data_IF_204236640529
#
_entry.id   IF_204236640529
#
_cell.length_a   1.000
_cell.length_b   1.000
_cell.length_c   1.000
_cell.angle_alpha   90.00
_cell.angle_beta   90.00
_cell.angle_gamma   90.00
#
_symmetry.space_group_name_H-M   'P 1'
#
loop_
_entity.id
_entity.type
_entity.pdbx_description
1 polymer ?
#
# COMPACT_ATOMS: atom_id res chain seq x y z
N UNK A 1 -35.37 -63.69 -31.20
CA UNK A 1 -33.86 -63.79 -30.87
C UNK A 1 -33.22 -62.43 -30.87
N UNK A 2 -32.72 -62.10 -30.06
CA UNK A 2 -32.09 -61.10 -30.19
C UNK A 2 -30.50 -61.23 -30.35
N UNK A 3 -29.45 -60.21 -30.95
CA UNK A 3 -28.42 -60.32 -31.35
C UNK A 3 -27.74 -58.78 -30.08
N UNK A 4 -26.88 -59.64 -29.42
CA UNK A 4 -26.49 -58.02 -28.40
C UNK A 4 -25.18 -57.21 -28.89
N UNK A 5 -25.53 -55.61 -28.64
CA UNK A 5 -24.58 -54.51 -29.60
C UNK A 5 -23.65 -54.58 -27.57
N UNK A 6 -22.81 -54.93 -28.41
CA UNK A 6 -21.53 -54.61 -27.10
C UNK A 6 -21.32 -53.16 -27.32
N UNK A 7 -21.35 -52.47 -25.93
CA UNK A 7 -21.03 -51.37 -25.40
C UNK A 7 -19.39 -50.88 -25.34
N UNK A 8 -19.14 -50.37 -26.21
CA UNK A 8 -17.87 -49.57 -26.42
C UNK A 8 -17.50 -48.36 -25.44
N UNK A 9 -17.05 -48.61 -24.11
CA UNK A 9 -17.16 -47.81 -23.01
C UNK A 9 -15.56 -46.81 -23.72
N UNK A 10 -16.24 -45.47 -24.27
CA UNK A 10 -15.11 -44.88 -24.25
C UNK A 10 -14.24 -43.99 -22.96
N UNK A 11 -13.34 -44.86 -22.74
CA UNK A 11 -12.57 -43.78 -21.51
C UNK A 11 -11.87 -42.79 -21.88
N UNK A 12 -12.65 -41.92 -21.05
CA UNK A 12 -11.83 -39.94 -21.18
C UNK A 12 -11.02 -40.12 -20.37
N UNK A 13 -9.85 -39.58 -20.92
CA UNK A 13 -8.53 -39.70 -19.91
C UNK A 13 -8.90 -38.32 -19.72
N UNK A 14 -8.53 -37.93 -17.95
CA UNK A 14 -8.60 -36.78 -17.19
C UNK A 14 -7.50 -36.03 -18.29
N UNK A 15 -7.58 -34.54 -18.46
CA UNK A 15 -7.39 -33.56 -19.12
C UNK A 15 -6.46 -32.75 -17.71
N UNK A 16 -5.16 -32.88 -17.33
CA UNK A 16 -4.60 -31.87 -16.85
C UNK A 16 -5.00 -30.50 -17.20
N UNK A 17 -5.65 -29.41 -16.08
CA UNK A 17 -5.67 -28.43 -16.28
C UNK A 17 -4.55 -27.87 -15.99
N UNK A 18 -3.77 -27.09 -17.10
CA UNK A 18 -2.58 -25.99 -16.78
C UNK A 18 -2.96 -25.32 -15.89
N UNK A 19 -2.84 -24.81 -14.57
CA UNK A 19 -3.01 -23.81 -14.00
C UNK A 19 -3.16 -22.55 -14.50
N UNK A 20 -3.80 -21.50 -15.09
CA UNK A 20 -3.86 -19.95 -15.55
C UNK A 20 -2.74 -19.32 -15.56
N UNK A 21 -2.45 -19.39 -13.75
CA UNK A 21 -1.16 -18.50 -13.48
C UNK A 21 -0.30 -19.19 -13.13
N UNK A 22 0.95 -18.59 -13.67
CA UNK A 22 2.02 -19.24 -12.83
C UNK A 22 2.63 -18.64 -11.69
N UNK A 23 3.48 -19.14 -10.91
CA UNK A 23 4.76 -18.86 -9.49
C UNK A 23 5.70 -17.95 -10.11
N UNK A 24 5.80 -17.10 -9.43
CA UNK A 24 7.35 -15.94 -9.82
C UNK A 24 8.56 -17.52 -9.64
N UNK A 25 9.54 -17.21 -10.15
CA UNK A 25 10.66 -18.18 -10.00
C UNK A 25 11.43 -17.49 -8.91
N UNK A 26 11.35 -16.47 -8.64
CA UNK A 26 12.42 -16.03 -7.37
C UNK A 26 11.20 -14.77 -6.62
N UNK A 27 11.04 -14.86 -5.36
CA UNK A 27 10.90 -13.79 -4.75
C UNK A 27 11.41 -12.40 -5.37
N UNK A 28 10.30 -11.44 -5.62
CA UNK A 28 10.64 -10.16 -6.88
C UNK A 28 9.98 -9.10 -5.61
N UNK A 29 10.60 -8.23 -6.68
CA UNK A 29 10.01 -6.03 -6.79
C UNK A 29 9.03 -6.08 -7.08
N UNK A 30 7.82 -5.47 -7.40
CA UNK A 30 6.82 -5.87 -8.17
C UNK A 30 6.97 -4.55 -8.86
N UNK A 31 7.50 -3.57 -8.49
CA UNK A 31 7.81 -1.96 -8.85
C UNK A 31 9.18 -2.46 -10.18
N UNK A 32 9.82 -3.62 -9.99
CA UNK A 32 11.21 -3.85 -11.53
C UNK A 32 10.49 -4.99 -12.58
N UNK A 33 9.54 -5.55 -11.92
CA UNK A 33 9.06 -6.14 -13.35
C UNK A 33 8.45 -5.29 -14.24
N UNK A 34 9.03 -5.93 -15.80
CA UNK A 34 8.67 -5.53 -16.86
C UNK A 34 6.92 -5.91 -17.13
N UNK A 35 6.48 -5.37 -18.50
CA UNK A 35 5.36 -6.29 -18.95
C UNK A 35 5.57 -7.63 -19.18
N UNK A 36 6.74 -8.17 -19.44
CA UNK A 36 7.01 -9.79 -20.43
C UNK A 36 6.87 -10.37 -18.86
N UNK A 37 7.44 -9.99 -17.87
CA UNK A 37 7.12 -10.47 -16.15
C UNK A 37 6.17 -10.96 -15.75
N UNK A 38 4.91 -9.66 -15.92
CA UNK A 38 3.77 -9.64 -15.28
C UNK A 38 3.24 -10.73 -16.47
N UNK A 39 3.20 -10.64 -17.64
CA UNK A 39 2.84 -11.66 -18.93
C UNK A 39 3.04 -13.12 -18.61
N UNK A 40 4.25 -13.23 -17.73
CA UNK A 40 5.20 -14.55 -17.64
C UNK A 40 4.31 -15.39 -16.54
N UNK A 41 3.27 -14.51 -15.57
CA UNK A 41 3.08 -14.66 -14.42
C UNK A 41 1.39 -15.03 -14.81
N UNK A 42 1.12 -14.61 -16.35
CA UNK A 42 -0.41 -15.46 -17.48
C UNK A 42 -1.13 -14.09 -16.86
N UNK A 43 -0.70 -12.79 -17.06
CA UNK A 43 -1.44 -11.78 -17.36
C UNK A 43 -1.72 -11.43 -18.88
N UNK A 44 -2.79 -11.06 -19.06
CA UNK A 44 -2.90 -10.65 -20.89
C UNK A 44 -1.82 -9.31 -20.49
N UNK A 45 -1.53 -8.89 -21.75
CA UNK A 45 -1.11 -7.47 -22.47
C UNK A 45 -2.11 -6.53 -21.84
N UNK A 46 -3.20 -6.21 -21.70
CA UNK A 46 -3.48 -5.27 -21.20
C UNK A 46 -3.65 -4.99 -19.96
N UNK A 47 -3.82 -5.96 -19.22
CA UNK A 47 -3.68 -6.23 -17.55
C UNK A 47 -2.11 -5.86 -17.84
N UNK A 48 -1.41 -6.27 -17.86
CA UNK A 48 0.24 -5.90 -17.41
C UNK A 48 0.36 -4.58 -17.79
N UNK A 49 -0.29 -3.78 -18.92
CA UNK A 49 -0.10 -2.62 -19.16
C UNK A 49 -0.36 -1.57 -18.45
N UNK A 50 -1.82 -2.07 -17.08
CA UNK A 50 -2.34 -1.48 -16.05
C UNK A 50 -1.82 -1.62 -15.05
N UNK A 51 -1.15 -2.47 -14.58
CA UNK A 51 -0.20 -3.01 -13.68
C UNK A 51 0.67 -2.12 -13.93
N UNK A 52 1.44 -1.85 -14.68
CA UNK A 52 2.95 -1.20 -15.23
C UNK A 52 2.60 0.22 -14.96
N UNK A 53 1.31 1.14 -15.54
CA UNK A 53 0.86 2.26 -14.88
C UNK A 53 0.71 1.98 -13.79
N UNK A 54 0.27 1.27 -12.93
CA UNK A 54 -0.25 1.35 -11.68
C UNK A 54 0.77 1.18 -10.46
N UNK A 55 2.00 0.43 -10.74
CA UNK A 55 3.38 0.64 -10.08
C UNK A 55 4.25 1.55 -10.18
N UNK A 56 4.37 2.01 -11.34
CA UNK A 56 5.23 3.18 -12.07
C UNK A 56 5.40 4.21 -10.70
N UNK A 57 4.40 4.31 -10.21
CA UNK A 57 4.84 5.48 -8.79
C UNK A 57 5.35 4.73 -7.58
N UNK A 58 5.80 3.70 -7.70
CA UNK A 58 6.20 3.15 -6.85
C UNK A 58 5.26 2.51 -5.34
N UNK A 59 5.09 1.52 -5.95
CA UNK A 59 4.38 0.50 -4.47
C UNK A 59 5.27 0.02 -3.57
N UNK A 60 4.55 0.00 -2.05
CA UNK A 60 4.89 -0.39 -1.32
C UNK A 60 4.26 -1.72 -0.31
N UNK A 61 3.67 -2.09 -1.04
CA UNK A 61 2.80 -3.13 -0.23
C UNK A 61 1.61 -4.07 -1.22
N UNK A 62 1.33 -4.96 -0.79
CA UNK A 62 0.55 -6.01 -1.87
C UNK A 62 -1.29 -5.39 -1.74
N UNK A 63 -1.04 -4.74 -0.71
CA UNK A 63 -2.32 -3.83 -0.38
C UNK A 63 -2.88 -3.39 -2.09
N UNK A 64 -1.12 -2.65 -2.46
CA UNK A 64 -1.59 -1.61 -3.70
C UNK A 64 -2.20 -2.38 -4.49
N UNK A 65 -1.24 -3.54 -4.79
CA UNK A 65 -1.81 -4.81 -5.95
C UNK A 65 -3.20 -5.38 -6.02
N UNK A 66 -3.87 -5.20 -5.33
CA UNK A 66 -5.13 -5.23 -4.40
C UNK A 66 -6.37 -4.40 -5.06
N UNK A 67 -5.64 -3.03 -4.79
CA UNK A 67 -6.40 -2.05 -5.31
C UNK A 67 -6.52 -1.80 -6.90
N UNK A 68 -5.54 -2.50 -7.79
CA UNK A 68 -6.03 -2.78 -9.37
C UNK A 68 -7.06 -3.78 -9.55
N UNK A 69 -8.07 -3.01 -10.03
CA UNK A 69 -9.05 -3.58 -10.38
C UNK A 69 -9.12 -4.91 -11.10
N UNK A 70 -8.34 -5.02 -12.35
CA UNK A 70 -8.07 -5.81 -13.24
C UNK A 70 -7.12 -7.13 -12.74
N UNK A 71 -6.97 -6.91 -12.16
CA UNK A 71 -5.70 -7.93 -10.85
C UNK A 71 -6.39 -9.22 -10.74
N UNK A 72 -6.05 -10.58 -11.19
CA UNK A 72 -6.51 -11.32 -10.29
C UNK A 72 -6.50 -11.71 -9.21
N UNK A 73 -7.10 -12.47 -8.32
CA UNK A 73 -7.31 -12.61 -6.81
C UNK A 73 -6.40 -13.74 -7.18
N UNK A 74 -6.17 -14.87 -7.79
CA UNK A 74 -6.13 -15.93 -8.05
C UNK A 74 -4.57 -15.96 -8.18
N UNK A 75 -4.25 -14.81 -8.97
CA UNK A 75 -2.45 -14.29 -9.18
C UNK A 75 -2.28 -13.73 -7.60
N UNK A 76 -2.93 -12.88 -7.39
CA UNK A 76 -2.83 -12.49 -5.86
C UNK A 76 -2.17 -13.33 -5.17
N UNK A 77 -2.83 -14.24 -4.17
CA UNK A 77 -2.97 -15.44 -4.07
C UNK A 77 -2.17 -15.97 -3.69
N UNK A 78 -1.61 -15.97 -5.12
CA UNK A 78 -0.13 -16.85 -5.55
C UNK A 78 0.96 -15.86 -5.22
N UNK A 79 1.06 -14.92 -5.73
CA UNK A 79 2.75 -13.85 -5.31
C UNK A 79 2.62 -13.60 -4.28
N UNK A 80 1.67 -13.52 -3.07
CA UNK A 80 1.63 -12.41 -2.39
C UNK A 80 2.88 -12.80 -1.12
N UNK A 81 3.68 -13.90 -0.78
CA UNK A 81 4.13 -14.64 -0.55
C UNK A 81 6.01 -14.19 -0.61
N UNK A 82 5.88 -14.17 -2.39
CA UNK A 82 6.83 -13.78 -2.87
C UNK A 82 7.23 -12.89 -3.32
N UNK A 83 6.45 -11.11 -3.12
CA UNK A 83 6.98 -9.81 -2.98
C UNK A 83 7.32 -9.45 -1.91
N UNK A 84 8.21 -8.46 -2.20
CA UNK A 84 9.11 -7.98 -1.46
C UNK A 84 8.88 -6.45 -1.89
N UNK A 85 9.28 -5.41 -0.81
CA UNK A 85 9.09 -4.17 -1.15
C UNK A 85 10.77 -3.15 -0.17
N UNK A 86 11.72 -3.20 -1.00
CA UNK A 86 12.50 -2.62 -0.03
C UNK A 86 12.14 -1.08 0.06
N UNK A 87 12.20 -0.85 1.60
CA UNK A 87 11.96 0.60 2.09
C UNK A 87 13.25 1.12 1.80
N UNK A 88 12.18 2.39 1.04
CA UNK A 88 13.70 3.32 0.80
C UNK A 88 14.71 3.50 1.91
N UNK A 89 16.12 2.73 1.60
CA UNK A 89 16.98 3.23 2.84
C UNK A 89 17.23 4.71 2.96
N UNK A 90 17.35 4.52 4.36
CA UNK A 90 17.67 6.02 4.85
C UNK A 90 18.90 6.40 4.07
N UNK A 91 18.95 7.11 3.41
CA UNK A 91 20.15 7.94 2.77
C UNK A 91 19.51 9.18 1.61
N UNK A 92 20.13 10.42 2.22
CA UNK A 92 20.48 11.54 1.40
C UNK A 92 19.72 10.78 -0.28
N UNK A 93 18.57 11.64 -0.41
CA UNK A 93 18.50 11.69 -2.27
C UNK A 93 18.40 12.67 -1.96
N UNK A 94 20.11 13.79 -2.09
CA UNK A 94 20.98 13.65 -3.53
C UNK A 94 19.97 14.25 -4.32
N UNK A 95 20.01 15.63 -4.43
CA UNK A 95 20.09 16.18 -5.91
C UNK A 95 19.92 15.48 -7.30
N UNK A 96 18.96 14.89 -7.59
CA UNK A 96 19.22 13.89 -9.36
C UNK A 96 19.30 15.80 -9.99
N UNK A 97 20.93 15.45 -10.30
CA UNK A 97 20.97 16.89 -11.01
C UNK A 97 20.62 16.40 -12.88
N UNK A 98 19.36 17.26 -12.81
CA UNK A 98 18.91 16.96 -14.55
C UNK A 98 19.53 18.19 -15.44
N UNK A 99 20.57 17.53 -16.25
CA UNK A 99 20.68 18.62 -17.44
C UNK A 99 19.41 18.82 -18.54
N UNK A 100 19.02 19.72 -18.26
CA UNK A 100 18.01 20.31 -19.09
C UNK A 100 18.73 20.57 -20.72
N UNK A 101 17.90 20.39 -21.79
CA UNK A 101 18.19 20.75 -22.81
C UNK A 101 19.16 21.86 -23.36
N UNK A 102 19.14 22.99 -22.54
CA UNK A 102 20.05 24.26 -22.12
C UNK A 102 21.09 23.98 -21.51
N UNK A 103 21.29 23.01 -21.17
CA UNK A 103 22.45 22.95 -20.43
C UNK A 103 22.76 23.23 -18.84
N UNK A 104 21.44 23.62 -18.30
CA UNK A 104 20.89 24.41 -17.12
C UNK A 104 20.44 22.84 -15.67
N UNK A 105 21.64 23.01 -14.98
CA UNK A 105 21.08 21.91 -13.83
C UNK A 105 20.49 21.99 -13.13
N UNK A 106 19.05 21.82 -13.13
CA UNK A 106 17.98 21.71 -11.96
C UNK A 106 18.07 20.56 -11.36
N UNK A 107 17.77 21.07 -10.05
CA UNK A 107 17.96 19.92 -8.84
C UNK A 107 16.86 20.00 -8.24
N UNK A 108 16.57 18.12 -8.85
CA UNK A 108 14.96 17.72 -8.45
C UNK A 108 15.24 17.22 -6.87
N UNK A 109 14.40 19.29 -6.16
CA UNK A 109 14.14 18.66 -4.95
C UNK A 109 13.13 17.57 -4.33
N UNK A 110 13.48 16.35 -4.12
CA UNK A 110 12.90 15.23 -3.20
C UNK A 110 12.47 15.86 -2.26
N UNK A 111 11.39 16.52 -1.43
CA UNK A 111 10.65 17.06 -0.40
C UNK A 111 10.26 16.05 0.55
N UNK A 112 10.86 15.76 1.64
CA UNK A 112 10.31 14.76 2.77
C UNK A 112 8.63 14.95 3.49
N UNK A 113 7.87 14.45 3.28
CA UNK A 113 6.31 15.03 2.83
C UNK A 113 6.01 15.04 4.69
N UNK A 114 6.14 14.16 6.21
CA UNK A 114 6.13 14.44 7.48
C UNK A 114 6.67 16.03 7.95
N UNK A 115 7.99 16.47 7.59
CA UNK A 115 7.96 17.34 8.15
C UNK A 115 7.83 19.01 6.77
N UNK A 116 7.78 18.40 5.45
CA UNK A 116 7.22 19.81 4.77
C UNK A 116 6.33 20.74 5.17
N UNK A 117 6.67 22.08 4.88
CA UNK A 117 5.36 23.15 5.23
C UNK A 117 5.02 23.39 4.61
N UNK A 118 3.98 24.37 4.42
CA UNK A 118 2.66 24.92 3.53
C UNK A 118 3.47 25.81 2.59
N UNK A 119 4.61 26.67 2.36
CA UNK A 119 4.45 26.82 1.32
C UNK A 119 5.42 26.20 0.53
N UNK A 120 6.53 25.24 0.97
CA UNK A 120 7.30 24.62 -0.33
C UNK A 120 6.20 23.27 -0.45
N UNK A 121 5.29 23.19 0.04
CA UNK A 121 4.74 22.15 -0.60
C UNK A 121 3.74 23.10 -1.74
N UNK A 122 3.21 23.97 -1.34
CA UNK A 122 2.68 24.70 -2.83
C UNK A 122 3.49 25.32 -3.76
N UNK A 123 4.75 24.87 -3.53
CA UNK A 123 5.84 25.00 -4.52
C UNK A 123 5.99 23.93 -5.77
N UNK A 124 5.45 22.65 -4.81
CA UNK A 124 5.73 21.55 -5.77
C UNK A 124 4.66 21.36 -7.01
N UNK A 125 5.20 20.65 -8.13
CA UNK A 125 4.07 21.28 -9.36
C UNK A 125 2.80 20.51 -9.20
N UNK A 126 1.93 21.39 -9.90
CA UNK A 126 0.44 20.54 -9.73
C UNK A 126 -0.25 20.20 -7.81
N UNK A 127 0.37 20.74 -6.98
CA UNK A 127 0.06 21.18 -5.70
C UNK A 127 -0.16 22.26 -5.64
N UNK A 128 -1.27 23.13 -5.91
CA UNK A 128 -2.21 24.09 -5.41
C UNK A 128 -2.62 24.26 -3.93
N UNK A 129 -2.86 25.72 -3.57
CA UNK A 129 -3.09 26.22 -1.74
C UNK A 129 -4.02 25.18 -1.51
N UNK A 130 -5.23 24.54 -2.13
CA UNK A 130 -6.12 23.43 -1.88
C UNK A 130 -5.02 22.16 -1.47
N UNK A 131 -4.79 21.88 -2.28
CA UNK A 131 -4.18 20.39 -2.50
C UNK A 131 -3.11 20.48 -0.86
N UNK A 132 -2.40 21.14 -1.00
CA UNK A 132 -1.84 21.98 0.20
C UNK A 132 -2.30 21.56 1.80
N UNK A 133 -3.28 22.20 1.72
CA UNK A 133 -4.05 22.14 2.84
C UNK A 133 -4.67 21.49 3.26
N UNK A 134 -5.25 20.30 2.32
CA UNK A 134 -6.06 19.22 2.61
C UNK A 134 -4.78 17.80 2.75
N UNK A 135 -3.20 17.96 2.53
CA UNK A 135 -2.44 16.86 2.47
C UNK A 135 -2.16 17.20 4.12
N UNK A 136 -1.93 18.82 4.44
CA UNK A 136 -1.54 18.95 5.53
C UNK A 136 -2.68 18.19 6.88
N UNK A 137 -3.96 18.81 6.23
CA UNK A 137 -5.23 18.62 7.41
C UNK A 137 -5.03 16.74 7.15
N UNK A 138 -5.08 16.21 6.63
CA UNK A 138 -4.65 14.43 7.03
C UNK A 138 -3.64 13.65 7.35
N UNK A 139 -2.32 14.71 7.22
CA UNK A 139 -1.58 14.21 7.67
C UNK A 139 -1.27 14.44 9.40
N UNK A 140 -2.02 15.62 9.47
CA UNK A 140 -2.14 16.14 11.26
C UNK A 140 -3.19 15.05 11.67
N UNK A 141 -4.21 14.40 11.01
CA UNK A 141 -5.22 13.59 11.53
C UNK A 141 -4.63 11.70 11.38
N UNK A 142 -3.67 11.42 10.73
CA UNK A 142 -3.20 10.27 10.93
C UNK A 142 -2.06 10.50 11.84
N UNK A 143 -1.63 11.74 12.12
CA UNK A 143 0.02 11.87 12.95
C UNK A 143 1.03 11.37 11.72
N UNK A 144 1.46 11.31 10.60
CA UNK A 144 2.28 11.48 9.61
C UNK A 144 2.03 10.58 8.59
N UNK A 145 1.90 10.22 7.56
CA UNK A 145 2.57 9.33 6.35
C UNK A 145 3.22 8.31 6.92
N UNK A 146 3.07 6.68 6.89
CA UNK A 146 4.08 5.67 6.26
C UNK A 146 3.87 5.04 5.07
N UNK A 147 3.11 5.27 3.96
CA UNK A 147 3.27 4.84 2.62
C UNK A 147 2.75 6.38 1.98
N UNK A 148 3.60 6.37 0.89
CA UNK A 148 2.84 6.88 -0.02
C UNK A 148 1.53 7.32 -0.87
N UNK A 149 0.77 5.89 -0.46
CA UNK A 149 -0.22 5.61 -1.23
C UNK A 149 -1.21 6.60 -0.42
N UNK A 150 -1.13 6.71 0.67
CA UNK A 150 -1.87 7.02 1.67
C UNK A 150 -2.26 8.89 0.96
N UNK A 151 -1.32 9.61 0.10
CA UNK A 151 -2.04 10.23 -0.41
C UNK A 151 -3.39 10.55 -1.41
N UNK A 152 -3.66 8.83 -2.09
CA UNK A 152 -4.93 8.81 -2.11
C UNK A 152 -6.04 9.08 -1.29
N UNK A 153 -5.62 8.65 -0.26
CA UNK A 153 -6.71 8.97 1.11
C UNK A 153 -7.03 9.94 1.32
N UNK A 154 -6.63 11.31 0.72
CA UNK A 154 -6.14 12.77 0.97
C UNK A 154 -7.81 13.00 0.31
N UNK A 155 -8.54 14.01 0.56
CA UNK A 155 -9.83 14.48 -0.05
C UNK A 155 -9.97 15.02 -1.00
N UNK A 156 -9.91 14.70 -2.23
CA UNK A 156 -10.43 15.17 -3.59
C UNK A 156 -8.90 14.62 -3.99
N UNK A 157 -7.92 14.23 -3.89
CA UNK A 157 -6.63 13.80 -4.28
C UNK A 157 -7.16 12.88 -5.95
N UNK A 158 -6.85 13.76 -6.66
CA UNK A 158 -6.75 12.98 -8.77
C UNK A 158 -5.50 12.38 -8.54
N UNK A 159 -5.81 11.01 -9.74
CA UNK A 159 -4.42 10.63 -9.66
C UNK A 159 -3.46 11.16 -10.41
N UNK A 160 -3.72 12.47 -11.61
CA UNK A 160 -2.83 13.01 -12.24
C UNK A 160 -1.95 13.83 -11.01
N UNK A 161 -2.50 14.05 -10.29
CA UNK A 161 -1.66 15.06 -9.41
C UNK A 161 -0.93 14.43 -8.15
N UNK A 162 -1.40 12.85 -7.82
CA UNK A 162 -0.81 12.17 -7.48
C UNK A 162 0.90 11.86 -7.62
N UNK A 163 0.22 11.03 -9.18
CA UNK A 163 1.54 10.77 -9.80
C UNK A 163 2.48 11.96 -10.10
N UNK A 164 2.21 13.42 -10.36
CA UNK A 164 2.97 14.70 -10.00
C UNK A 164 3.64 14.17 -8.54
N UNK A 165 3.24 14.56 -7.51
CA UNK A 165 3.75 14.49 -6.40
C UNK A 165 4.38 13.38 -5.87
N UNK A 166 4.06 12.24 -6.38
CA UNK A 166 5.27 10.70 -5.73
C UNK A 166 6.51 11.06 -6.47
N UNK A 167 6.50 11.77 -7.39
CA UNK A 167 7.85 11.95 -8.05
C UNK A 167 8.92 13.03 -7.62
N UNK A 168 8.21 14.22 -6.77
CA UNK A 168 8.85 14.94 -5.74
C UNK A 168 9.14 14.68 -4.80
N UNK A 169 8.32 14.01 -3.99
CA UNK A 169 8.43 13.68 -2.50
C UNK A 169 8.79 12.44 -1.66
N UNK A 170 9.25 11.99 -0.63
CA UNK A 170 9.45 10.89 -0.14
C UNK A 170 8.87 10.66 1.19
N UNK A 171 8.66 9.92 2.21
CA UNK A 171 7.98 9.55 3.51
C UNK A 171 9.69 8.81 4.42
N UNK A 172 9.54 10.15 5.45
CA UNK A 172 10.32 9.06 6.73
C UNK A 172 9.02 9.09 7.79
N UNK A 173 9.16 7.03 7.67
CA UNK A 173 8.25 6.73 8.69
C UNK A 173 8.53 7.02 10.03
N UNK A 174 9.90 7.49 10.60
CA UNK A 174 10.45 7.39 11.90
C UNK A 174 9.85 8.98 12.36
N UNK A 175 9.28 9.96 11.63
CA UNK A 175 8.74 11.28 11.69
C UNK A 175 7.00 11.49 12.06
N UNK A 176 6.43 9.94 12.24
CA UNK A 176 5.23 9.53 12.37
C UNK A 176 5.35 9.48 13.94
N UNK A 177 4.07 10.55 14.37
CA UNK A 177 3.73 10.81 16.07
C UNK A 177 2.84 9.40 16.21
N UNK A 178 3.47 8.37 17.21
CA UNK A 178 3.04 7.37 17.65
C UNK A 178 2.35 7.60 18.52
N UNK A 179 1.43 6.19 18.92
CA UNK A 179 -0.20 6.32 19.71
C UNK A 179 0.65 5.33 20.73
N UNK A 180 1.00 6.04 21.97
CA UNK A 180 0.94 5.07 23.11
C UNK A 180 -0.15 3.93 23.59
N UNK A 181 -0.31 3.13 23.53
CA UNK A 181 -1.24 2.47 23.47
C UNK A 181 -1.93 2.17 24.84
N UNK A 182 -0.66 2.39 25.78
CA UNK A 182 -0.85 1.83 27.54
C UNK A 182 -1.90 3.06 28.11
N UNK A 183 -1.08 4.14 27.52
CA UNK A 183 -1.40 5.65 28.08
C UNK A 183 -2.63 6.47 27.57
N UNK A 184 -2.74 6.27 25.78
CA UNK A 184 -3.47 7.12 25.30
C UNK A 184 -4.64 7.40 25.82
N UNK A 185 -5.37 8.01 25.94
CA UNK A 185 -6.64 8.67 26.20
C UNK A 185 -7.84 7.94 24.88
N UNK A 186 -9.03 7.94 24.94
CA UNK A 186 -10.22 7.49 24.20
C UNK A 186 -10.20 8.39 23.33
N UNK A 187 -10.56 9.40 23.81
CA UNK A 187 -10.39 10.91 23.31
C UNK A 187 -9.61 11.25 22.26
N UNK A 188 -7.99 10.97 22.14
CA UNK A 188 -7.18 10.69 21.39
C UNK A 188 -7.38 9.89 20.32
N UNK A 189 -7.60 8.41 20.70
CA UNK A 189 -7.15 7.18 19.92
C UNK A 189 -8.88 7.45 19.11
N UNK A 190 -9.94 8.02 19.17
CA UNK A 190 -11.09 7.73 18.37
C UNK A 190 -11.03 8.63 17.76
N UNK A 191 -9.77 10.06 17.76
CA UNK A 191 -9.63 11.22 16.67
C UNK A 191 -8.82 10.37 15.37
N UNK A 192 -8.16 9.05 15.57
CA UNK A 192 -7.54 8.49 14.30
C UNK A 192 -8.48 8.12 13.23
N UNK A 193 -7.87 8.27 12.19
CA UNK A 193 -8.91 8.06 11.07
C UNK A 193 -9.24 6.82 10.43
N UNK A 194 -8.22 5.56 11.34
CA UNK A 194 -8.49 4.14 11.11
C UNK A 194 -9.54 3.69 11.69
N UNK A 195 -9.54 4.50 13.07
CA UNK A 195 -10.55 4.01 14.34
C UNK A 195 -12.29 4.51 14.00
N UNK A 196 -13.07 3.37 14.26
CA UNK A 196 -14.42 3.99 14.94
C UNK A 196 -14.52 3.80 16.24
N UNK A 197 -15.57 4.74 16.79
CA UNK A 197 -15.66 4.99 17.80
C UNK A 197 -15.65 3.65 18.52
N UNK A 198 -16.49 2.36 17.83
CA UNK A 198 -16.48 1.25 18.83
C UNK A 198 -15.47 0.13 18.96
N UNK A 199 -14.79 0.99 17.83
CA UNK A 199 -12.80 0.10 17.46
C UNK A 199 -12.33 0.57 18.76
N UNK A 200 -11.96 1.95 19.25
CA UNK A 200 -11.54 2.95 20.01
C UNK A 200 -12.24 2.24 21.25
N UNK A 201 -13.10 2.40 21.71
CA UNK A 201 -13.54 2.24 23.08
C UNK A 201 -13.29 0.52 23.69
N UNK A 202 -13.39 -0.41 22.41
CA UNK A 202 -13.05 -1.59 22.80
C UNK A 202 -11.63 -1.98 23.04
N UNK A 203 -10.63 -1.02 22.01
CA UNK A 203 -9.59 -0.97 22.23
C UNK A 203 -8.90 -0.74 24.26
N UNK A 204 -9.79 0.32 24.25
CA UNK A 204 -9.59 1.36 25.84
C UNK A 204 -9.95 0.43 26.95
N UNK A 205 -11.10 -0.31 26.67
CA UNK A 205 -12.00 -1.37 27.66
C UNK A 205 -11.11 -2.18 27.78
N UNK A 206 -10.08 -3.10 26.52
CA UNK A 206 -9.23 -4.26 26.79
C UNK A 206 -8.22 -4.12 27.44
N UNK A 207 -7.60 -2.55 27.10
CA UNK A 207 -6.55 -1.93 27.73
C UNK A 207 -6.67 -2.49 29.77
N UNK A 208 -8.29 -2.10 30.03
CA UNK A 208 -8.09 -2.18 31.20
C UNK A 208 -8.31 -3.28 31.72
N UNK A 209 -8.98 -4.16 31.18
CA UNK A 209 -9.03 -5.64 31.88
C UNK A 209 -8.26 -6.29 31.46
N UNK A 210 -6.90 -5.79 30.62
CA UNK A 210 -5.74 -6.69 30.83
C UNK A 210 -4.13 -5.96 31.25
N UNK A 211 -4.57 -4.80 32.04
CA UNK A 211 -3.63 -4.08 32.84
C UNK A 211 -3.00 -3.80 31.59
N UNK A 212 -3.30 -3.07 30.73
CA UNK A 212 -2.39 -2.52 29.53
C UNK A 212 -2.16 -4.10 28.54
N UNK A 213 -1.00 -4.05 27.51
CA UNK A 213 -1.01 -4.75 26.61
C UNK A 213 0.44 -5.26 26.61
N UNK A 214 0.88 -6.06 26.40
CA UNK A 214 2.10 -6.94 26.25
C UNK A 214 3.03 -6.57 25.22
N UNK A 215 1.86 -6.79 24.00
CA UNK A 215 2.13 -6.90 22.45
C UNK A 215 1.38 -5.76 21.55
N UNK A 216 2.03 -5.06 20.88
CA UNK A 216 0.73 -4.12 19.80
C UNK A 216 -0.30 -4.92 19.46
N UNK A 217 0.00 -6.64 18.98
CA UNK A 217 -0.71 -7.23 18.35
C UNK A 217 -2.05 -7.76 19.33
N UNK A 218 -1.86 -7.56 20.98
CA UNK A 218 -2.71 -7.90 21.78
C UNK A 218 -4.20 -7.14 21.23
N UNK A 219 -4.37 -5.94 20.38
CA UNK A 219 -5.70 -5.49 19.74
C UNK A 219 -6.10 -5.92 18.93
N UNK A 220 -5.43 -7.48 18.22
CA UNK A 220 -6.34 -7.86 17.45
C UNK A 220 -7.01 -9.32 18.34
N UNK A 221 -6.75 -9.44 19.78
CA UNK A 221 -8.13 -9.79 20.38
C UNK A 221 -9.53 -9.44 20.19
N UNK A 222 -9.81 -7.93 20.09
CA UNK A 222 -11.24 -7.57 19.71
C UNK A 222 -11.32 -7.76 18.64
N UNK A 223 -12.93 -8.66 18.26
CA UNK A 223 -13.16 -8.74 17.40
C UNK A 223 -13.68 -7.58 16.44
N UNK A 224 -14.16 -6.34 16.87
CA UNK A 224 -13.96 -5.35 16.36
C UNK A 224 -12.71 -5.05 15.54
N UNK A 225 -11.56 -5.94 15.28
CA UNK A 225 -10.63 -5.17 14.90
C UNK A 225 -9.94 -5.94 13.75
N UNK A 226 -10.40 -5.64 12.80
CA UNK A 226 -9.78 -6.61 11.82
C UNK A 226 -8.62 -6.80 11.34
N UNK A 227 -8.05 -7.86 10.33
CA UNK A 227 -6.38 -7.28 10.41
C UNK A 227 -6.16 -6.03 9.46
N UNK A 228 -6.98 -5.96 8.68
CA UNK A 228 -6.74 -4.73 7.19
C UNK A 228 -7.05 -3.58 8.69
N UNK A 229 -7.23 -3.16 9.12
CA UNK A 229 -7.32 -2.27 10.30
C UNK A 229 -6.31 -2.33 11.23
N UNK A 230 -5.81 -3.12 11.68
CA UNK A 230 -4.67 -3.37 12.47
C UNK A 230 -3.24 -3.17 11.84
N UNK A 231 -3.08 -3.67 10.37
CA UNK A 231 -2.09 -3.19 9.46
C UNK A 231 -1.99 -2.26 9.27
N UNK A 232 -3.17 -1.26 8.48
CA UNK A 232 -3.10 0.68 8.76
C UNK A 232 -2.51 0.78 9.63
N UNK A 233 -3.19 0.71 11.12
CA UNK A 233 -2.35 1.13 12.23
C UNK A 233 -1.15 0.75 13.17
N UNK A 234 -1.21 -0.51 12.72
CA UNK A 234 0.46 -1.14 12.94
C UNK A 234 1.99 0.09 13.05
N UNK A 235 2.01 0.78 11.65
CA UNK A 235 3.21 2.05 11.62
C UNK A 235 2.74 3.51 12.79
N UNK A 236 1.47 3.30 13.73
CA UNK A 236 1.03 4.69 14.48
C UNK A 236 1.46 3.98 16.13
N UNK A 237 1.38 2.66 16.34
CA UNK A 237 1.28 2.22 17.49
C UNK A 237 2.82 1.82 17.95
N UNK A 238 2.64 1.97 19.12
CA UNK A 238 3.81 1.87 20.48
C UNK A 238 3.52 1.54 22.01
N UNK A 239 4.31 0.41 22.04
CA UNK A 239 3.81 -0.31 23.68
C UNK A 239 4.86 0.85 24.25
N UNK A 240 4.24 1.30 25.18
CA UNK A 240 5.20 2.34 26.16
C UNK A 240 4.62 1.67 27.97
#
# INVERSE_FOLDING_TARGET
MIPKKASKQVKKRPQKSQLKYKSPPHRFDPNKYAEEDWMYLGLSKKQAEVVMKFIKPGITSNEALDKIYVFPKELMSLIKDSTFYPKASRAIIESEDITLPNGEIQLKQILELNSIDSLRLVSLKGIGPFYASQILKYRRKIGGFYSIEQLLEVWKMRPETYEILTEQVFIDSEKIQKLRLNTISFEELYKHPYLSYAQANSIVKMRTQLDGFKTVSGIKKSKLIDSKTFDKLLPYLILE
#
